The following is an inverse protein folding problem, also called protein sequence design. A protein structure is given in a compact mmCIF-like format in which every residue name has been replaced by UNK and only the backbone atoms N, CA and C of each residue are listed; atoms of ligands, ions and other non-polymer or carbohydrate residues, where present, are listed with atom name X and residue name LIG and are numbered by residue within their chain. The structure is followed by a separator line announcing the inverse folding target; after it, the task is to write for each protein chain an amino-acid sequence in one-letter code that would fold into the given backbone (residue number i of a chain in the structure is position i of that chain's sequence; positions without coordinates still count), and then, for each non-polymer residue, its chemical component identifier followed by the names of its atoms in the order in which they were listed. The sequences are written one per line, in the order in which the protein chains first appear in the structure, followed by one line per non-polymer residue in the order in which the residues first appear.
data_IF_254500794825
#
_entry.id   IF_254500794825
#
_cell.length_a   1.000
_cell.length_b   1.000
_cell.length_c   1.000
_cell.angle_alpha   90.00
_cell.angle_beta   90.00
_cell.angle_gamma   90.00
#
_symmetry.space_group_name_H-M   'P 1'
#
loop_
_entity.id
_entity.type
_entity.pdbx_description
1 polymer ?
#
# COMPACT_ATOMS: atom_id res chain seq x y z
N UNK A 1 -28.93 5.23 -21.62
CA UNK A 1 -27.34 5.45 -21.24
C UNK A 1 -27.04 4.42 -20.31
N UNK A 2 -26.06 3.39 -20.00
CA UNK A 2 -25.66 2.75 -19.06
C UNK A 2 -24.53 3.12 -18.02
N UNK A 3 -25.20 3.69 -16.77
CA UNK A 3 -24.74 4.15 -15.78
C UNK A 3 -23.71 3.33 -15.20
N UNK A 4 -23.26 2.53 -15.66
CA UNK A 4 -22.11 1.64 -15.14
C UNK A 4 -20.72 2.08 -14.47
N UNK A 5 -20.01 1.73 -13.28
CA UNK A 5 -19.02 2.68 -12.96
C UNK A 5 -17.99 1.74 -12.52
N UNK A 6 -16.75 1.83 -11.98
CA UNK A 6 -16.19 0.83 -11.40
C UNK A 6 -16.12 1.18 -9.93
N UNK A 7 -16.35 0.24 -9.16
CA UNK A 7 -16.65 0.14 -7.21
C UNK A 7 -15.62 0.26 -6.51
N UNK A 8 -14.57 -0.65 -7.52
CA UNK A 8 -13.09 -0.30 -6.55
C UNK A 8 -11.96 -0.92 -7.23
N UNK A 9 -10.99 -1.22 -6.35
CA UNK A 9 -9.51 -2.39 -7.15
C UNK A 9 -9.69 -3.73 -6.70
N UNK A 10 -9.90 -4.22 -7.54
CA UNK A 10 -9.75 -6.11 -7.93
C UNK A 10 -8.96 -6.43 -7.65
N UNK A 11 -7.41 -5.60 -7.95
CA UNK A 11 -6.25 -6.75 -7.90
C UNK A 11 -5.10 -5.64 -8.39
N UNK A 12 -3.97 -5.69 -7.68
CA UNK A 12 -3.20 -4.84 -8.33
C UNK A 12 -1.69 -6.06 -8.99
N UNK A 13 -1.13 -6.05 -10.16
CA UNK A 13 -0.35 -6.88 -10.51
C UNK A 13 0.93 -6.08 -10.89
N UNK A 14 2.19 -6.30 -10.46
CA UNK A 14 3.36 -5.46 -11.17
C UNK A 14 4.46 -6.80 -11.48
N UNK A 15 5.27 -6.72 -12.19
CA UNK A 15 6.17 -7.68 -12.37
C UNK A 15 7.00 -7.84 -11.14
N UNK A 16 7.83 -8.87 -10.72
CA UNK A 16 9.12 -9.48 -10.17
C UNK A 16 9.83 -10.40 -10.80
N UNK A 17 11.19 -9.98 -10.12
CA UNK A 17 12.39 -11.12 -10.73
C UNK A 17 12.09 -12.25 -9.76
N UNK A 18 11.63 -12.42 -8.57
CA UNK A 18 11.00 -13.77 -7.55
C UNK A 18 10.00 -13.34 -7.11
N UNK A 19 9.01 -13.52 -7.97
CA UNK A 19 7.96 -13.94 -7.58
C UNK A 19 7.30 -14.20 -6.41
N UNK A 20 7.98 -15.48 -6.07
CA UNK A 20 7.56 -16.15 -4.94
C UNK A 20 8.15 -15.60 -3.30
N UNK A 21 9.71 -15.08 -3.87
CA UNK A 21 10.17 -14.26 -2.49
C UNK A 21 9.45 -13.23 -2.07
N UNK A 22 9.37 -12.27 -3.24
CA UNK A 22 8.44 -11.08 -3.46
C UNK A 22 6.76 -11.47 -2.55
N UNK A 23 6.44 -12.07 -2.67
CA UNK A 23 4.82 -12.06 -2.18
C UNK A 23 4.85 -12.45 -0.78
N UNK A 24 6.31 -13.69 -0.28
CA UNK A 24 6.41 -14.04 0.98
C UNK A 24 6.49 -12.85 1.78
N UNK A 25 7.53 -11.42 1.04
CA UNK A 25 8.17 -10.58 2.08
C UNK A 25 7.00 -9.56 1.93
N UNK A 26 5.87 -9.51 1.47
CA UNK A 26 4.38 -8.67 1.42
C UNK A 26 3.63 -9.31 2.58
N UNK A 27 3.77 -10.73 2.63
CA UNK A 27 2.59 -11.24 3.52
C UNK A 27 3.60 -11.20 4.98
N UNK A 28 5.01 -11.53 5.27
CA UNK A 28 5.58 -11.80 6.52
C UNK A 28 5.37 -10.27 7.14
N UNK A 29 6.27 -9.37 6.04
CA UNK A 29 6.17 -7.95 6.45
C UNK A 29 5.17 -6.79 6.83
N UNK A 30 3.97 -6.95 5.90
CA UNK A 30 2.63 -5.90 5.82
C UNK A 30 1.36 -6.64 5.80
N UNK A 31 1.52 -7.37 5.93
CA UNK A 31 0.17 -8.65 5.76
C UNK A 31 -0.40 -8.92 4.82
N UNK A 32 -0.28 -8.03 3.72
CA UNK A 32 -0.71 -7.98 2.48
C UNK A 32 -0.18 -9.33 1.44
N UNK A 33 -1.54 -9.69 1.40
CA UNK A 33 -1.19 -11.33 0.54
C UNK A 33 -1.36 -12.64 1.27
N UNK A 34 -2.11 -13.69 1.14
CA UNK A 34 -2.70 -14.57 1.88
C UNK A 34 -2.84 -15.34 0.91
N UNK A 35 -1.71 -16.10 0.14
CA UNK A 35 -1.53 -16.89 -0.69
C UNK A 35 -0.41 -17.91 -0.16
N UNK A 36 -1.13 -18.96 0.41
CA UNK A 36 -0.66 -20.12 0.95
C UNK A 36 -0.40 -21.53 -0.07
N UNK A 37 -1.62 -21.14 -1.28
CA UNK A 37 -1.11 -22.37 -2.32
C UNK A 37 -1.33 -21.73 -3.63
N UNK A 38 -1.35 -20.19 -3.68
CA UNK A 38 -1.24 -19.68 -4.77
C UNK A 38 -2.49 -20.18 -5.84
N UNK A 39 -3.67 -20.64 -5.12
CA UNK A 39 -4.75 -20.98 -5.95
C UNK A 39 -5.62 -20.26 -5.79
N UNK A 40 -6.87 -20.01 -6.42
CA UNK A 40 -7.91 -19.33 -6.58
C UNK A 40 -9.01 -19.81 -5.09
N UNK A 41 -8.43 -20.95 -4.62
CA UNK A 41 -9.07 -20.91 -3.36
C UNK A 41 -8.59 -20.78 -2.10
N UNK A 42 -7.49 -19.69 -2.21
CA UNK A 42 -6.40 -19.48 -1.45
C UNK A 42 -7.81 -17.99 -1.09
N UNK A 43 -7.72 -17.44 0.66
CA UNK A 43 -8.42 -16.45 1.05
C UNK A 43 -8.16 -14.72 0.16
N UNK A 44 -7.88 -14.20 -0.96
CA UNK A 44 -7.34 -12.86 -0.79
C UNK A 44 -7.44 -11.91 0.33
N UNK A 45 -6.56 -11.12 0.16
CA UNK A 45 -6.41 -10.72 1.28
C UNK A 45 -7.71 -9.20 1.64
N UNK A 46 -8.73 -9.52 3.05
CA UNK A 46 -9.58 -8.22 2.47
C UNK A 46 -9.37 -7.23 3.12
N UNK A 47 -9.16 -6.32 2.61
CA UNK A 47 -8.95 -4.82 3.20
C UNK A 47 -10.06 -4.47 3.79
N UNK A 48 -9.75 -3.37 5.58
CA UNK A 48 -10.45 -2.58 5.76
C UNK A 48 -11.14 -1.29 4.68
N UNK A 49 -12.21 -0.74 4.81
CA UNK A 49 -12.59 0.25 4.34
C UNK A 49 -12.33 1.59 4.53
N UNK A 50 -12.15 2.25 3.50
CA UNK A 50 -11.12 3.28 3.88
C UNK A 50 -11.00 4.01 2.36
N UNK A 51 -10.63 5.44 1.87
CA UNK A 51 -9.99 5.74 0.87
C UNK A 51 -8.98 5.34 0.23
N UNK A 52 -9.14 5.26 -1.14
CA UNK A 52 -8.22 4.84 -2.08
C UNK A 52 -7.79 5.85 -2.94
N UNK A 53 -6.69 6.73 -2.70
CA UNK A 53 -6.22 7.72 -3.55
C UNK A 53 -5.79 7.25 -5.01
N UNK A 54 -6.37 7.43 -6.21
CA UNK A 54 -6.25 7.06 -7.44
C UNK A 54 -5.54 8.55 -7.96
N UNK A 55 -4.42 8.24 -8.31
CA UNK A 55 -3.84 9.73 -8.73
C UNK A 55 -2.48 9.48 -9.94
N UNK A 56 -2.18 10.10 -11.04
CA UNK A 56 -1.35 9.96 -12.19
C UNK A 56 -0.38 11.58 -11.44
N UNK A 57 0.68 11.06 -11.38
CA UNK A 57 1.99 12.18 -11.02
C UNK A 57 2.71 12.57 -12.56
N UNK A 58 3.37 13.95 -12.48
CA UNK A 58 4.16 14.22 -13.24
C UNK A 58 5.72 13.15 -14.32
N UNK A 59 5.74 13.20 -15.22
CA UNK A 59 6.37 11.99 -15.70
C UNK A 59 8.24 12.32 -14.90
N UNK A 60 8.10 13.35 -14.39
CA UNK A 60 10.03 13.86 -13.88
C UNK A 60 10.29 14.15 -12.60
N UNK A 61 8.90 13.11 -12.42
CA UNK A 61 9.16 13.35 -10.36
C UNK A 61 9.69 12.24 -10.01
N UNK A 62 10.24 12.72 -8.43
CA UNK A 62 10.98 11.33 -7.75
C UNK A 62 10.33 10.60 -7.04
N UNK A 63 9.31 10.67 -6.82
CA UNK A 63 8.06 10.07 -6.22
C UNK A 63 7.91 8.84 -6.16
N UNK A 64 8.45 7.90 -7.11
CA UNK A 64 8.23 6.70 -7.74
C UNK A 64 10.00 6.13 -7.51
N UNK A 65 11.21 6.95 -6.86
CA UNK A 65 12.70 6.42 -6.49
C UNK A 65 13.04 6.52 -7.93
N UNK A 66 13.99 4.50 -8.57
CA UNK A 66 14.59 5.32 -9.54
C UNK A 66 13.52 4.92 -10.90
N UNK A 67 14.36 6.18 -12.00
CA UNK A 67 13.49 6.26 -13.09
C UNK A 67 12.58 4.99 -13.88
N UNK A 68 13.28 3.95 -13.51
CA UNK A 68 12.74 2.25 -14.40
C UNK A 68 11.43 1.98 -13.60
N UNK A 69 11.34 2.31 -12.53
CA UNK A 69 9.97 2.13 -11.92
C UNK A 69 8.92 2.89 -12.10
N UNK A 70 7.63 2.55 -12.36
CA UNK A 70 6.47 3.07 -13.14
C UNK A 70 5.03 3.37 -12.07
N UNK A 71 5.81 2.45 -10.81
CA UNK A 71 4.32 2.41 -10.19
C UNK A 71 5.07 2.65 -8.62
N UNK A 72 3.99 3.01 -7.97
CA UNK A 72 4.07 2.72 -6.38
C UNK A 72 3.01 2.42 -5.36
N UNK A 73 2.98 2.05 -4.58
CA UNK A 73 1.61 1.44 -3.67
C UNK A 73 1.63 2.49 -2.50
N UNK A 74 0.76 2.88 -2.04
CA UNK A 74 0.34 3.35 -0.38
C UNK A 74 -0.42 2.59 0.51
N UNK A 75 -0.29 2.29 1.53
CA UNK A 75 -0.79 0.84 2.50
C UNK A 75 -1.05 2.13 3.42
N UNK A 76 -2.51 1.73 3.67
CA UNK A 76 -3.22 2.05 4.88
C UNK A 76 -2.64 1.28 6.07
N UNK A 77 -2.44 1.81 7.33
CA UNK A 77 -1.71 1.41 8.56
C UNK A 77 -2.49 1.99 9.70
N UNK A 78 -2.83 1.05 10.72
CA UNK A 78 -3.80 1.87 11.91
C UNK A 78 -2.72 2.32 12.84
N UNK A 79 -1.54 1.76 13.23
CA UNK A 79 -0.44 2.19 14.33
C UNK A 79 0.33 2.53 13.20
N UNK A 80 1.06 3.58 12.67
CA UNK A 80 2.64 3.57 11.89
C UNK A 80 3.74 3.60 12.71
N UNK A 81 3.65 4.02 14.08
CA UNK A 81 4.30 3.56 14.78
C UNK A 81 5.04 1.99 15.21
N UNK A 82 4.37 1.45 15.30
CA UNK A 82 3.83 0.09 15.35
C UNK A 82 4.71 -0.78 14.12
N UNK A 83 4.09 -0.31 13.44
CA UNK A 83 4.37 -1.18 12.19
C UNK A 83 5.77 -0.45 12.29
N UNK A 84 6.61 0.61 11.57
CA UNK A 84 8.10 1.01 11.95
C UNK A 84 9.01 0.44 12.69
N UNK A 85 8.32 0.37 13.81
CA UNK A 85 9.15 -0.72 14.74
C UNK A 85 9.50 -2.30 14.08
N UNK A 86 8.30 -2.28 13.27
CA UNK A 86 8.59 -3.98 13.02
C UNK A 86 9.38 -4.33 12.20
N UNK A 87 9.07 -3.38 11.38
CA UNK A 87 10.32 -3.33 10.11
C UNK A 87 11.19 -3.12 10.25
N UNK A 88 11.61 -2.18 11.45
CA UNK A 88 13.24 -2.16 11.68
C UNK A 88 13.52 -2.99 12.53
N UNK A 89 13.02 -4.01 13.41
CA UNK A 89 13.91 -4.99 13.81
C UNK A 89 13.47 -6.26 13.21
N UNK A 90 12.65 -6.19 12.04
CA UNK A 90 13.13 -7.07 10.69
C UNK A 90 14.47 -6.60 10.06
N UNK A 91 14.86 -5.81 10.28
CA UNK A 91 16.39 -5.18 9.24
C UNK A 91 15.55 -4.58 8.17
N UNK A 92 14.12 -4.13 7.71
CA UNK A 92 13.92 -3.35 6.56
C UNK A 92 13.89 -1.98 6.57
N UNK A 93 14.51 -1.46 5.44
CA UNK A 93 14.76 0.19 5.83
C UNK A 93 13.32 0.60 5.46
N UNK A 94 13.60 1.56 6.41
CA UNK A 94 11.57 2.83 6.52
C UNK A 94 12.33 3.98 7.34
N UNK A 95 11.60 5.01 6.72
CA UNK A 95 11.81 6.27 6.60
C UNK A 95 10.47 7.26 7.14
N UNK A 96 10.71 7.74 8.32
CA UNK A 96 9.28 8.21 8.57
C UNK A 96 9.27 9.28 8.49
N UNK A 97 8.19 10.05 7.73
CA UNK A 97 8.30 11.71 7.27
C UNK A 97 8.30 12.41 8.74
N UNK A 98 9.05 13.38 8.77
CA UNK A 98 9.01 14.30 10.46
C UNK A 98 7.98 15.23 10.68
N UNK A 99 7.12 15.05 9.52
CA UNK A 99 5.80 15.91 9.29
C UNK A 99 4.76 15.44 9.75
N UNK A 100 3.72 15.91 10.27
CA UNK A 100 1.97 15.49 9.93
C UNK A 100 1.37 16.30 8.58
N UNK A 101 0.93 15.66 8.38
CA UNK A 101 0.34 15.99 6.96
C UNK A 101 -1.44 16.23 7.61
N UNK A 102 -1.91 17.11 6.42
CA UNK A 102 -3.23 17.33 6.44
C UNK A 102 -4.29 16.41 6.95
N UNK A 103 -3.40 14.95 6.06
CA UNK A 103 -4.52 13.44 5.49
C UNK A 103 -3.65 12.61 6.84
N UNK A 104 -2.97 12.78 7.73
CA UNK A 104 -1.80 11.95 8.29
C UNK A 104 -0.79 11.97 8.44
N UNK A 105 -0.55 10.75 8.65
CA UNK A 105 1.02 10.63 8.74
C UNK A 105 1.70 9.38 8.39
N UNK A 106 3.00 9.52 7.15
CA UNK A 106 3.58 9.23 6.30
C UNK A 106 5.00 7.95 6.73
N UNK A 107 5.22 7.25 6.20
CA UNK A 107 6.78 6.56 6.26
C UNK A 107 6.66 6.20 4.80
N UNK A 108 7.74 5.90 4.48
CA UNK A 108 8.24 5.43 2.79
C UNK A 108 9.72 4.23 2.97
N UNK A 109 9.36 3.24 2.42
CA UNK A 109 10.36 2.33 2.20
C UNK A 109 10.31 1.45 0.74
N UNK A 110 11.38 0.44 0.32
CA UNK A 110 11.38 -0.23 -1.24
C UNK A 110 11.21 -1.65 -0.68
N UNK A 111 10.55 -2.18 -1.51
CA UNK A 111 10.88 -3.69 -1.22
C UNK A 111 12.14 -4.30 -1.99
N UNK A 112 12.25 -5.44 -1.78
CA UNK A 112 13.26 -6.42 -1.89
C UNK A 112 13.97 -6.03 -3.33
N UNK A 113 13.07 -5.57 -4.44
CA UNK A 113 13.30 -5.64 -5.75
C UNK A 113 13.29 -3.86 -6.04
N UNK A 114 13.55 -3.26 -5.56
CA UNK A 114 13.43 -1.79 -5.23
C UNK A 114 12.06 -0.97 -5.68
N UNK A 115 10.98 -1.81 -4.99
CA UNK A 115 9.92 -0.94 -5.64
C UNK A 115 9.18 -0.51 -4.27
N UNK A 116 8.80 1.29 -4.72
CA UNK A 116 7.93 2.38 -3.92
C UNK A 116 7.30 1.80 -3.46
N UNK A 117 7.28 1.65 -1.73
CA UNK A 117 6.00 1.69 -0.92
C UNK A 117 5.93 2.86 0.17
N UNK A 118 4.97 3.28 0.16
CA UNK A 118 4.50 4.48 1.39
C UNK A 118 3.46 3.68 2.00
N UNK A 119 3.63 3.89 3.56
CA UNK A 119 2.85 3.52 4.45
C UNK A 119 2.18 4.95 5.01
N UNK A 120 0.56 4.68 5.17
CA UNK A 120 -0.53 6.12 5.64
C UNK A 120 -1.26 5.91 6.91
N UNK A 121 -0.70 6.23 7.96
CA UNK A 121 -1.87 6.19 8.93
C UNK A 121 -2.64 7.45 8.64
N UNK A 122 -3.99 7.11 8.63
CA UNK A 122 -5.39 8.17 8.09
C UNK A 122 -5.49 9.24 9.53
N UNK A 123 -5.41 10.25 9.96
CA UNK A 123 -6.16 10.98 10.67
C UNK A 123 -7.35 11.04 10.78
N UNK A 124 -8.76 11.27 11.87
CA UNK A 124 -9.46 11.43 12.32
C UNK A 124 -10.20 11.96 10.77
N UNK A 125 -9.87 13.03 10.95
CA UNK A 125 -10.52 13.85 9.42
C UNK A 125 -10.65 12.95 8.02
N UNK A 126 -9.16 12.41 7.83
CA UNK A 126 -9.36 11.46 6.24
C UNK A 126 -10.51 10.18 6.54
N UNK A 127 -10.39 9.88 8.07
CA UNK A 127 -11.18 8.75 8.43
C UNK A 127 -12.68 9.14 8.02
N UNK A 128 -13.11 10.26 8.59
CA UNK A 128 -14.51 10.96 8.53
C UNK A 128 -15.16 11.07 7.06
N UNK A 129 -14.57 11.38 6.13
CA UNK A 129 -14.45 11.34 5.24
C UNK A 129 -15.20 10.10 3.93
N UNK A 130 -15.25 8.96 4.61
CA UNK A 130 -15.72 7.70 4.12
C UNK A 130 -17.30 7.87 4.42
N UNK A 131 -18.01 7.66 3.32
CA UNK A 131 -19.07 7.96 3.24
C UNK A 131 -20.46 6.98 3.76
N UNK A 132 -19.84 6.10 4.44
CA UNK A 132 -20.92 5.05 4.83
C UNK A 132 -20.97 3.90 3.20
N UNK A 133 -21.40 2.51 3.76
CA UNK A 133 -22.20 1.52 2.88
C UNK A 133 -23.05 2.48 1.89
N UNK A 134 -23.54 2.63 0.53
CA UNK A 134 -24.21 2.86 -0.14
C UNK A 134 -25.50 2.32 0.03
N UNK A 135 -26.77 2.67 1.02
CA UNK A 135 -28.10 1.97 0.87
C UNK A 135 -28.23 1.60 -0.33
#
# INVERSE_FOLDING_TARGET
MSTARVTGIGGFFFRARDPAALNRWYGEHLGVIMLESQSYEDPGWFQDRGETVFAAFPQDTDFFGAPEKSWSINFRVSDLDGMVAALRDAGVAVTPHEREYENGRFAELEDPEGNHIQLWEPNAASIARDPGPAE
#
